data_IF_021897371210
#
_entry.id   IF_021897371210
#
_cell.length_a   1.000
_cell.length_b   1.000
_cell.length_c   1.000
_cell.angle_alpha   90.00
_cell.angle_beta   90.00
_cell.angle_gamma   90.00
#
_symmetry.space_group_name_H-M   'P 1'
#
loop_
_entity.id
_entity.type
_entity.pdbx_description
1 polymer ?
#
# COMPACT_ATOMS: atom_id res chain seq x y z
N UNK A 1 -10.25 -18.76 -40.37
CA UNK A 1 -10.67 -19.19 -38.91
C UNK A 1 -10.82 -18.54 -38.29
N UNK A 2 -12.29 -17.75 -37.93
CA UNK A 2 -12.78 -17.13 -37.21
C UNK A 2 -13.31 -17.57 -35.74
N UNK A 3 -13.74 -16.62 -34.97
CA UNK A 3 -13.61 -16.98 -33.61
C UNK A 3 -13.37 -17.76 -32.49
N UNK A 4 -12.07 -17.27 -31.75
CA UNK A 4 -12.94 -18.12 -30.54
C UNK A 4 -12.55 -16.30 -29.66
N UNK A 5 -12.98 -15.31 -29.60
CA UNK A 5 -12.67 -14.03 -28.32
C UNK A 5 -13.06 -15.28 -27.31
N UNK A 6 -11.99 -15.52 -26.48
CA UNK A 6 -12.38 -16.12 -25.21
C UNK A 6 -12.53 -14.64 -24.23
N UNK A 7 -14.10 -14.65 -24.25
CA UNK A 7 -15.51 -13.97 -23.31
C UNK A 7 -14.77 -14.87 -22.15
N UNK A 8 -13.73 -13.69 -21.15
CA UNK A 8 -14.01 -14.74 -19.97
C UNK A 8 -15.05 -14.26 -19.09
N UNK A 9 -15.25 -15.24 -18.36
CA UNK A 9 -16.30 -15.69 -17.65
C UNK A 9 -17.06 -14.20 -17.24
N UNK A 10 -18.57 -13.95 -16.84
CA UNK A 10 -19.29 -12.71 -16.67
C UNK A 10 -19.23 -12.47 -15.48
N UNK A 11 -18.48 -14.09 -14.35
CA UNK A 11 -18.96 -13.81 -13.09
C UNK A 11 -16.97 -13.72 -12.49
N UNK A 12 -17.27 -12.69 -11.97
CA UNK A 12 -15.82 -11.93 -11.09
C UNK A 12 -16.10 -12.18 -9.80
N UNK A 13 -15.39 -12.97 -9.14
CA UNK A 13 -14.90 -12.96 -7.61
C UNK A 13 -13.52 -12.57 -7.37
N UNK A 14 -13.69 -11.78 -6.17
CA UNK A 14 -12.26 -11.42 -5.32
C UNK A 14 -12.86 -12.28 -3.74
N UNK A 15 -12.29 -13.13 -3.36
CA UNK A 15 -11.63 -13.46 -2.54
C UNK A 15 -10.88 -13.07 -1.65
N UNK A 16 -11.15 -12.37 -0.26
CA UNK A 16 -10.50 -11.41 0.47
C UNK A 16 -10.02 -12.43 1.43
N UNK A 17 -8.54 -12.73 1.64
CA UNK A 17 -8.46 -13.21 2.99
C UNK A 17 -7.99 -12.83 4.41
N UNK A 18 -8.15 -11.16 3.78
CA UNK A 18 -7.33 -10.08 5.00
C UNK A 18 -8.33 -10.06 6.06
N UNK A 19 -9.61 -9.93 5.92
CA UNK A 19 -10.66 -9.93 7.04
C UNK A 19 -12.24 -10.53 6.68
N UNK A 20 -13.14 -11.06 7.79
CA UNK A 20 -14.14 -11.59 7.68
C UNK A 20 -15.22 -11.15 7.76
N UNK A 21 -15.36 -9.62 7.49
CA UNK A 21 -16.52 -8.99 7.72
C UNK A 21 -17.99 -9.76 6.82
N UNK A 22 -17.75 -9.39 5.51
CA UNK A 22 -18.69 -9.58 4.22
C UNK A 22 -18.78 -11.33 4.17
N UNK A 23 -17.76 -11.79 3.78
CA UNK A 23 -17.18 -13.37 3.15
C UNK A 23 -17.22 -14.21 4.30
N UNK A 24 -16.83 -13.90 5.40
CA UNK A 24 -17.23 -15.05 6.70
C UNK A 24 -18.52 -16.13 6.49
N UNK A 25 -19.33 -15.37 6.27
CA UNK A 25 -20.61 -16.76 6.47
C UNK A 25 -20.53 -17.35 5.54
N UNK A 26 -19.65 -17.34 4.40
CA UNK A 26 -19.42 -18.46 3.29
C UNK A 26 -18.84 -19.60 3.29
N UNK A 27 -17.85 -19.66 4.84
CA UNK A 27 -17.10 -20.20 4.92
C UNK A 27 -16.98 -20.74 6.12
N UNK A 28 -16.69 -21.75 6.55
CA UNK A 28 -16.62 -22.39 8.03
C UNK A 28 -15.37 -21.94 8.47
N UNK A 29 -14.65 -22.48 9.62
CA UNK A 29 -13.49 -21.56 10.84
C UNK A 29 -12.48 -22.74 10.12
N UNK A 30 -12.71 -23.89 9.64
CA UNK A 30 -11.97 -25.20 8.95
C UNK A 30 -11.43 -24.70 7.83
N UNK A 31 -12.64 -24.14 6.80
CA UNK A 31 -12.51 -23.44 5.41
C UNK A 31 -11.47 -22.51 5.28
N UNK A 32 -11.69 -21.20 6.51
CA UNK A 32 -11.18 -20.50 6.22
C UNK A 32 -9.46 -20.58 6.76
N UNK A 33 -9.48 -21.14 7.16
CA UNK A 33 -7.84 -22.16 8.11
C UNK A 33 -6.95 -22.72 6.73
N UNK A 34 -7.85 -23.52 5.85
CA UNK A 34 -7.66 -24.47 4.47
C UNK A 34 -6.96 -23.17 3.70
N UNK A 35 -7.73 -21.95 3.38
CA UNK A 35 -7.85 -21.13 2.42
C UNK A 35 -6.63 -20.28 2.65
N UNK A 36 -6.11 -20.19 4.06
CA UNK A 36 -5.08 -19.51 4.66
C UNK A 36 -3.58 -19.99 4.21
N UNK A 37 -3.92 -21.51 4.64
CA UNK A 37 -2.93 -22.25 4.48
C UNK A 37 -2.40 -22.47 3.17
N UNK A 38 -3.52 -22.81 2.31
CA UNK A 38 -3.70 -22.89 1.11
C UNK A 38 -2.80 -21.88 0.00
N UNK A 39 -3.23 -20.59 0.30
CA UNK A 39 -3.00 -18.98 -0.49
C UNK A 39 -1.63 -18.38 0.63
N UNK A 40 -0.68 -18.40 0.69
CA UNK A 40 0.38 -18.21 1.32
C UNK A 40 0.95 -17.30 1.01
N UNK A 41 1.29 -16.14 1.66
CA UNK A 41 1.82 -14.51 0.91
C UNK A 41 2.36 -14.86 -0.03
N UNK A 42 2.67 -13.88 -1.19
CA UNK A 42 2.74 -14.59 -2.40
C UNK A 42 4.25 -12.88 -2.68
N UNK A 43 4.37 -11.87 -1.66
CA UNK A 43 5.47 -11.45 -1.50
C UNK A 43 6.62 -11.93 -0.65
N UNK A 44 7.68 -12.42 -0.96
CA UNK A 44 8.73 -12.50 -0.17
C UNK A 44 9.12 -11.63 0.69
N UNK A 45 8.99 -11.99 2.17
CA UNK A 45 9.99 -11.45 2.70
C UNK A 45 11.25 -11.38 2.50
N UNK A 46 11.70 -10.71 1.50
CA UNK A 46 12.92 -10.32 0.93
C UNK A 46 13.38 -9.33 2.84
N UNK A 47 13.71 -10.53 3.52
CA UNK A 47 14.62 -9.80 4.89
C UNK A 47 15.42 -8.50 4.58
N UNK A 48 14.67 -7.69 4.60
CA UNK A 48 15.41 -6.24 4.79
C UNK A 48 16.70 -6.57 5.76
N UNK A 49 17.39 -7.05 5.48
CA UNK A 49 18.58 -7.15 6.24
C UNK A 49 18.60 -5.76 7.23
N UNK A 50 17.92 -6.08 8.44
CA UNK A 50 17.43 -5.17 9.27
C UNK A 50 19.08 -4.88 9.53
N UNK A 51 19.31 -3.56 8.99
CA UNK A 51 20.69 -3.25 8.97
C UNK A 51 21.00 -3.03 10.58
N UNK A 52 22.36 -3.49 11.26
CA UNK A 52 22.64 -3.62 12.39
C UNK A 52 22.37 -1.80 12.77
N UNK A 53 22.42 -1.08 12.09
CA UNK A 53 22.01 0.51 12.44
C UNK A 53 21.00 0.11 12.97
N UNK A 54 20.08 0.31 11.88
CA UNK A 54 18.06 0.05 12.06
C UNK A 54 18.12 -0.53 13.18
N UNK A 55 18.01 -1.41 13.93
CA UNK A 55 18.03 -2.23 14.96
C UNK A 55 18.54 -0.85 16.13
N UNK A 56 19.81 -0.64 15.93
CA UNK A 56 20.45 0.60 16.56
C UNK A 56 19.60 1.61 17.01
N UNK A 57 19.13 2.47 15.65
CA UNK A 57 18.17 3.54 15.81
C UNK A 57 16.90 3.02 16.11
N UNK A 58 16.41 1.86 16.62
CA UNK A 58 15.19 1.86 17.39
C UNK A 58 15.42 1.42 18.72
N UNK A 59 16.42 1.22 19.03
CA UNK A 59 16.99 1.14 20.33
C UNK A 59 17.27 2.77 21.01
N UNK A 60 17.72 3.97 20.19
CA UNK A 60 17.64 5.15 20.40
C UNK A 60 16.48 5.77 20.41
N UNK A 61 15.82 5.53 19.84
CA UNK A 61 14.31 6.57 19.17
C UNK A 61 13.27 5.92 20.32
N UNK A 62 13.68 4.72 21.33
CA UNK A 62 12.82 4.31 22.44
C UNK A 62 13.30 5.71 23.93
N UNK A 63 14.74 6.19 23.47
CA UNK A 63 15.50 6.90 24.76
C UNK A 63 15.92 8.28 24.36
N UNK A 64 16.25 8.83 23.28
CA UNK A 64 16.64 9.84 22.57
C UNK A 64 15.68 9.77 21.04
N UNK A 65 14.48 10.22 20.55
CA UNK A 65 14.06 10.33 19.20
C UNK A 65 14.75 11.35 18.63
N UNK A 66 15.07 13.29 19.34
CA UNK A 66 16.32 13.82 18.26
C UNK A 66 17.02 13.32 17.93
N UNK A 67 18.00 11.96 18.98
CA UNK A 67 19.22 11.96 18.30
C UNK A 67 19.06 10.62 17.63
N UNK A 68 18.04 9.80 17.70
CA UNK A 68 17.43 9.10 16.31
C UNK A 68 17.36 9.91 15.24
N UNK A 69 16.66 11.02 14.97
CA UNK A 69 16.38 11.70 13.99
C UNK A 69 17.71 12.38 13.47
N UNK A 70 18.98 12.82 14.35
CA UNK A 70 19.75 12.99 13.62
C UNK A 70 20.49 11.87 13.02
N UNK A 71 20.75 10.43 13.66
CA UNK A 71 21.31 9.45 13.07
C UNK A 71 20.51 9.12 11.23
N UNK A 72 19.47 9.24 11.51
CA UNK A 72 18.66 9.20 10.53
C UNK A 72 19.14 9.99 9.15
N UNK A 73 18.96 11.51 9.59
CA UNK A 73 19.33 12.10 8.34
C UNK A 73 20.66 12.25 7.98
N UNK A 74 22.01 11.73 9.17
CA UNK A 74 22.98 12.02 9.03
C UNK A 74 23.27 10.50 7.60
N UNK A 75 22.85 9.17 8.11
CA UNK A 75 22.48 8.33 7.42
C UNK A 75 22.26 8.36 6.06
N UNK A 76 20.72 9.26 5.53
CA UNK A 76 20.10 9.90 4.31
C UNK A 76 21.33 10.51 3.74
N UNK A 77 21.88 11.78 4.06
CA UNK A 77 23.09 12.41 3.60
C UNK A 77 24.04 11.34 2.87
N UNK A 78 24.46 10.34 3.73
CA UNK A 78 25.59 9.38 2.86
C UNK A 78 25.16 8.00 2.10
N UNK A 79 23.83 7.89 2.15
CA UNK A 79 23.31 6.63 1.49
C UNK A 79 22.44 7.04 0.44
N UNK A 80 22.64 6.42 -0.76
CA UNK A 80 21.28 6.67 -1.55
C UNK A 80 20.94 4.89 -2.12
N UNK A 81 19.62 4.90 -2.52
CA UNK A 81 18.57 3.95 -3.06
C UNK A 81 18.05 2.95 -1.63
N UNK A 82 18.07 1.66 -2.13
CA UNK A 82 17.57 1.01 -0.75
C UNK A 82 18.40 0.68 0.00
N UNK A 83 19.50 0.94 0.06
CA UNK A 83 20.32 1.00 1.98
C UNK A 83 19.66 2.25 2.72
N UNK A 84 19.41 3.43 2.14
CA UNK A 84 19.14 4.56 2.91
C UNK A 84 17.09 4.24 3.45
N UNK A 85 16.37 3.86 2.34
CA UNK A 85 15.36 3.66 2.44
C UNK A 85 14.22 3.55 4.09
N UNK A 86 15.39 2.70 4.46
CA UNK A 86 14.45 2.65 6.14
C UNK A 86 15.12 3.51 6.92
N UNK A 87 15.82 4.28 6.67
CA UNK A 87 16.35 5.47 7.21
C UNK A 87 15.32 6.80 6.81
N UNK A 88 15.81 6.98 5.50
CA UNK A 88 14.50 7.73 5.06
C UNK A 88 13.13 7.64 5.79
N UNK A 89 13.08 6.46 5.76
CA UNK A 89 11.07 6.29 6.57
C UNK A 89 11.26 6.71 7.96
N UNK A 90 12.61 6.54 8.53
CA UNK A 90 12.67 6.88 10.23
C UNK A 90 12.69 8.17 10.55
N UNK A 91 13.21 8.74 9.40
CA UNK A 91 14.01 10.20 9.62
C UNK A 91 12.18 11.01 9.91
N UNK A 92 11.40 11.12 8.14
CA UNK A 92 10.08 11.19 8.21
C UNK A 92 9.48 11.06 9.25
N UNK A 93 9.15 9.55 9.64
CA UNK A 93 8.53 9.56 10.93
C UNK A 93 9.06 10.45 12.25
N UNK A 94 10.21 10.43 12.55
CA UNK A 94 10.35 11.07 14.14
C UNK A 94 10.48 12.88 13.98
N UNK A 95 10.24 13.20 12.48
CA UNK A 95 10.38 14.67 12.24
C UNK A 95 9.18 14.70 12.39
N UNK A 96 7.91 14.20 11.81
CA UNK A 96 6.37 14.26 12.34
C UNK A 96 6.21 14.05 13.61
N UNK A 97 6.46 12.85 14.74
CA UNK A 97 6.40 13.15 15.45
C UNK A 97 6.59 14.36 16.87
N UNK A 98 8.43 14.79 16.30
CA UNK A 98 9.13 16.11 16.46
C UNK A 98 8.15 17.38 16.52
N UNK A 99 7.50 17.62 15.02
CA UNK A 99 7.30 18.57 15.20
C UNK A 99 5.59 19.04 14.84
N UNK A 100 5.41 17.47 14.72
CA UNK A 100 3.71 17.46 14.01
C UNK A 100 2.49 17.23 15.18
N UNK A 101 2.85 16.89 16.14
CA UNK A 101 2.26 16.39 17.54
C UNK A 101 0.64 16.65 17.25
N UNK A 102 0.34 17.70 17.08
CA UNK A 102 -1.08 18.18 16.88
C UNK A 102 -1.97 17.09 16.23
N UNK A 103 -0.80 16.04 15.34
CA UNK A 103 -1.73 15.08 14.26
C UNK A 103 -2.17 13.63 15.25
N UNK A 104 -1.36 13.57 16.53
CA UNK A 104 -1.61 12.71 17.02
C UNK A 104 -2.50 13.05 18.28
N UNK A 105 -3.25 14.44 18.05
CA UNK A 105 -4.11 14.64 18.94
C UNK A 105 -5.13 14.08 18.98
N UNK A 106 -6.37 13.70 20.40
CA UNK A 106 -7.89 13.33 19.97
C UNK A 106 -8.46 14.73 20.02
N UNK A 107 -8.54 15.49 20.57
CA UNK A 107 -9.20 16.66 20.89
C UNK A 107 -8.92 17.65 19.39
N UNK A 108 -8.30 17.53 18.27
CA UNK A 108 -8.47 18.02 17.07
C UNK A 108 -8.91 17.18 16.20
N UNK A 109 -10.61 17.69 15.19
CA UNK A 109 -10.66 16.95 14.10
C UNK A 109 -9.19 16.93 12.92
N UNK A 110 -8.72 15.48 12.70
CA UNK A 110 -8.03 15.74 11.99
C UNK A 110 -8.64 14.71 11.06
N UNK A 111 -8.31 15.53 10.03
CA UNK A 111 -8.95 14.74 8.09
C UNK A 111 -8.29 13.93 7.78
N UNK A 112 -9.02 12.88 6.80
CA UNK A 112 -8.11 12.43 5.93
C UNK A 112 -7.18 12.92 5.02
N UNK A 113 -7.47 14.06 4.84
CA UNK A 113 -6.39 14.56 3.69
C UNK A 113 -5.00 15.09 4.68
N UNK A 114 -5.44 15.57 5.68
CA UNK A 114 -4.24 16.05 6.78
C UNK A 114 -3.26 14.56 7.30
N UNK A 115 -4.22 13.93 7.38
CA UNK A 115 -3.43 12.09 7.36
C UNK A 115 -2.42 11.80 6.04
N UNK A 116 -3.25 12.04 5.01
CA UNK A 116 -2.19 12.40 3.77
C UNK A 116 -1.06 13.18 3.94
N UNK A 117 -1.43 14.32 3.40
CA UNK A 117 -0.58 15.56 3.23
C UNK A 117 0.73 15.44 4.35
N UNK A 118 0.36 14.94 5.30
CA UNK A 118 1.01 15.32 7.13
C UNK A 118 1.89 14.27 7.46
N UNK A 119 1.45 13.00 7.22
CA UNK A 119 2.08 11.84 7.63
C UNK A 119 2.08 10.77 6.89
N UNK A 120 1.45 10.17 5.61
CA UNK A 120 1.41 9.09 4.58
C UNK A 120 2.21 9.84 3.88
N UNK A 121 1.44 10.34 3.07
CA UNK A 121 2.63 11.46 2.10
C UNK A 121 3.94 11.44 2.22
N UNK A 122 4.61 12.68 2.78
CA UNK A 122 6.09 12.52 3.13
C UNK A 122 6.98 10.97 3.62
N UNK A 123 5.73 9.95 3.98
CA UNK A 123 6.61 8.62 4.33
C UNK A 123 6.84 8.04 3.11
N UNK A 124 5.71 7.85 2.50
CA UNK A 124 5.64 7.31 1.51
C UNK A 124 6.56 7.39 0.08
N UNK A 125 6.74 8.91 -0.13
CA UNK A 125 7.56 9.85 -1.02
C UNK A 125 9.08 9.24 -0.53
N UNK A 126 9.31 9.60 0.58
CA UNK A 126 10.85 9.61 1.20
C UNK A 126 11.22 7.33 0.88
N UNK A 127 10.47 6.40 0.81
CA UNK A 127 10.55 5.29 0.74
C UNK A 127 10.59 5.42 -1.14
N UNK A 128 9.83 6.04 -1.83
CA UNK A 128 10.05 6.10 -3.21
C UNK A 128 10.97 6.93 -4.44
N UNK A 129 11.64 7.86 -3.43
CA UNK A 129 12.52 8.89 -4.00
C UNK A 129 13.55 8.19 -4.88
N UNK A 130 14.39 7.50 -5.21
CA UNK A 130 15.52 7.08 -5.72
C UNK A 130 14.64 6.43 -7.32
N UNK A 131 13.58 6.48 -7.38
CA UNK A 131 12.96 5.47 -8.60
C UNK A 131 12.35 6.25 -9.44
N UNK A 132 13.17 6.55 -10.52
CA UNK A 132 12.97 7.28 -11.49
C UNK A 132 11.89 7.16 -12.70
N UNK A 133 11.60 5.80 -12.61
CA UNK A 133 10.69 5.52 -13.42
C UNK A 133 8.81 5.24 -12.77
N UNK A 134 9.24 6.02 -11.31
CA UNK A 134 8.06 5.52 -10.59
C UNK A 134 7.45 6.74 -9.93
N UNK A 135 6.04 7.47 -9.87
CA UNK A 135 6.24 8.56 -9.83
C UNK A 135 4.82 7.89 -8.87
N UNK A 136 4.56 9.31 -7.49
CA UNK A 136 3.13 8.46 -6.72
C UNK A 136 1.84 10.24 -7.22
N UNK A 137 0.60 9.72 -7.08
CA UNK A 137 -0.48 10.90 -7.79
C UNK A 137 -0.85 10.51 -6.53
N UNK A 138 -1.11 11.96 -5.52
CA UNK A 138 -2.13 11.72 -4.63
C UNK A 138 -3.21 12.64 -5.29
N UNK A 139 -4.64 12.40 -4.29
CA UNK A 139 -6.02 13.29 -4.65
C UNK A 139 -6.27 12.31 -5.34
N UNK A 140 -7.87 13.40 -5.63
CA UNK A 140 -8.99 12.42 -6.53
C UNK A 140 -8.08 12.15 -8.17
N UNK A 141 -7.59 11.28 -7.81
CA UNK A 141 -6.91 10.69 -9.68
C UNK A 141 -7.47 9.78 -10.28
N UNK A 142 -7.49 10.18 -11.76
CA UNK A 142 -8.47 8.94 -12.30
C UNK A 142 -7.46 8.11 -13.09
N UNK A 143 -7.51 6.91 -12.79
CA UNK A 143 -6.60 5.98 -13.14
C UNK A 143 -7.18 5.81 -14.79
N UNK A 144 -6.18 5.37 -15.76
CA UNK A 144 -6.41 4.82 -16.90
C UNK A 144 -7.26 3.36 -16.63
N UNK A 145 -8.25 3.48 -16.04
CA UNK A 145 -8.82 1.69 -16.11
C UNK A 145 -9.59 1.76 -17.44
N UNK A 146 -9.03 0.70 -17.90
CA UNK A 146 -9.87 0.11 -19.25
C UNK A 146 -11.18 -0.28 -19.02
N UNK A 147 -12.28 0.18 -20.38
CA UNK A 147 -13.37 -0.02 -20.67
C UNK A 147 -14.44 -0.20 -19.52
N UNK A 148 -14.18 -0.21 -18.30
CA UNK A 148 -15.34 -0.63 -16.98
C UNK A 148 -16.12 0.50 -16.65
N UNK A 149 -15.35 1.73 -16.53
CA UNK A 149 -16.24 3.06 -16.43
C UNK A 149 -15.73 4.08 -17.93
N UNK A 150 -16.62 4.77 -17.96
CA UNK A 150 -16.34 6.16 -18.74
C UNK A 150 -15.79 6.77 -17.69
N UNK A 151 -15.33 7.09 -16.82
CA UNK A 151 -15.14 8.34 -15.78
C UNK A 151 -14.05 7.51 -15.22
N UNK A 152 -13.78 6.35 -15.14
CA UNK A 152 -12.69 5.92 -14.21
C UNK A 152 -12.84 5.81 -12.84
N UNK A 153 -12.33 4.98 -12.15
CA UNK A 153 -12.03 5.03 -10.40
C UNK A 153 -11.16 6.14 -9.82
N UNK A 154 -11.75 6.83 -8.70
CA UNK A 154 -11.18 7.92 -8.16
C UNK A 154 -10.41 7.38 -7.17
N UNK A 155 -9.09 7.38 -7.18
CA UNK A 155 -8.26 6.63 -6.63
C UNK A 155 -7.31 7.62 -5.17
N UNK A 156 -7.61 7.76 -3.73
CA UNK A 156 -6.24 8.56 -3.28
C UNK A 156 -4.87 8.50 -3.39
N UNK A 157 -4.45 7.38 -3.98
CA UNK A 157 -3.76 7.46 -4.42
C UNK A 157 -3.17 6.34 -5.67
N UNK A 158 -2.07 6.90 -6.49
CA UNK A 158 -1.60 6.10 -7.40
C UNK A 158 -0.11 6.07 -7.84
N UNK A 159 0.14 4.95 -7.64
CA UNK A 159 1.82 4.31 -8.05
C UNK A 159 1.72 4.38 -9.70
N UNK A 160 2.29 5.13 -10.24
CA UNK A 160 2.77 5.46 -11.86
C UNK A 160 4.00 4.98 -12.27
N UNK A 161 3.90 3.91 -13.22
CA UNK A 161 5.06 4.30 -14.29
C UNK A 161 5.18 4.67 -15.48
N UNK A 162 5.95 5.97 -15.75
CA UNK A 162 6.13 6.29 -17.18
C UNK A 162 6.64 5.88 -17.98
N UNK A 163 5.90 5.36 -19.06
CA UNK A 163 6.51 4.48 -20.27
C UNK A 163 6.52 5.28 -21.42
N UNK A 164 7.55 5.36 -22.25
CA UNK A 164 7.74 6.05 -23.68
C UNK A 164 7.06 4.88 -24.61
N UNK A 165 5.91 5.53 -24.68
CA UNK A 165 5.11 4.83 -26.27
C UNK A 165 5.74 4.56 -27.44
N UNK A 166 5.95 4.07 -28.52
CA UNK A 166 6.52 3.93 -29.88
C UNK A 166 5.76 4.73 -30.32
N UNK A 167 5.30 5.48 -30.33
CA UNK A 167 4.59 7.11 -30.56
C UNK A 167 5.47 8.14 -30.55
N UNK A 168 6.12 8.41 -29.40
CA UNK A 168 6.98 9.03 -28.63
C UNK A 168 5.39 10.37 -27.50
N UNK A 169 4.57 9.43 -27.17
CA UNK A 169 3.63 9.60 -26.24
C UNK A 169 3.87 9.22 -24.86
N UNK A 170 4.36 9.95 -24.27
CA UNK A 170 4.25 9.77 -22.93
C UNK A 170 2.63 8.79 -21.93
N UNK A 171 3.22 7.41 -21.51
CA UNK A 171 2.24 7.07 -21.10
C UNK A 171 2.17 6.69 -19.60
N UNK A 172 1.06 7.18 -18.83
CA UNK A 172 1.10 6.51 -17.50
C UNK A 172 0.67 5.57 -17.25
N UNK A 173 1.13 4.34 -16.87
CA UNK A 173 0.90 2.78 -16.29
C UNK A 173 0.57 2.75 -14.94
N UNK A 174 -0.65 2.83 -14.57
CA UNK A 174 -0.89 2.52 -12.86
C UNK A 174 0.35 0.91 -12.91
N UNK A 175 0.89 1.39 -11.60
CA UNK A 175 1.44 -0.64 -11.40
C UNK A 175 1.14 -0.80 -9.55
N UNK A 176 0.80 0.32 -9.03
CA UNK A 176 -0.23 -0.09 -7.64
C UNK A 176 -1.08 1.09 -7.27
N UNK A 177 -1.80 0.66 -5.95
CA UNK A 177 -2.45 2.06 -5.60
C UNK A 177 -2.69 1.95 -3.93
N UNK A 178 -3.33 2.96 -3.33
CA UNK A 178 -3.27 3.14 -2.15
C UNK A 178 -5.04 3.89 -2.08
N UNK A 179 -5.33 3.26 -0.96
CA UNK A 179 -6.93 3.93 -0.52
C UNK A 179 -6.58 4.23 1.75
N UNK A 180 -7.08 5.62 1.88
CA UNK A 180 -6.98 6.45 2.65
C UNK A 180 -8.07 6.71 3.61
N UNK A 181 -7.93 6.43 4.77
CA UNK A 181 -9.29 6.77 5.84
C UNK A 181 -8.43 7.31 7.21
N UNK A 182 -9.46 8.41 7.58
CA UNK A 182 -8.98 9.10 8.52
C UNK A 182 -8.75 8.48 10.27
N UNK A 183 -8.15 8.64 11.11
CA UNK A 183 -7.45 8.28 12.16
C UNK A 183 -8.93 7.51 12.86
N UNK A 184 -10.11 7.78 13.38
CA UNK A 184 -10.92 7.70 13.87
C UNK A 184 -11.95 6.67 12.65
N UNK A 185 -11.95 6.03 11.60
CA UNK A 185 -13.03 5.76 10.47
C UNK A 185 -13.49 4.83 11.52
N UNK A 186 -14.64 4.63 10.88
CA UNK A 186 -15.70 3.31 11.42
C UNK A 186 -14.85 2.20 10.87
N UNK A 187 -14.93 0.71 11.40
CA UNK A 187 -14.74 -0.63 10.74
C UNK A 187 -15.36 -0.52 9.38
N UNK A 188 -16.77 0.11 9.47
CA UNK A 188 -17.42 -0.25 8.29
C UNK A 188 -16.88 0.71 6.81
N UNK A 189 -16.39 2.34 7.24
CA UNK A 189 -15.64 2.50 6.23
C UNK A 189 -14.75 2.15 6.06
N UNK A 190 -13.72 1.47 6.71
CA UNK A 190 -11.96 0.51 6.22
C UNK A 190 -12.72 0.03 5.70
N UNK A 191 -13.63 -1.02 5.69
CA UNK A 191 -13.99 -2.38 4.53
C UNK A 191 -15.07 -2.10 3.91
N UNK A 192 -15.63 -0.87 3.20
CA UNK A 192 -16.01 0.13 2.37
C UNK A 192 -14.64 0.43 1.69
N UNK A 193 -13.58 1.01 2.30
CA UNK A 193 -12.80 1.77 1.37
C UNK A 193 -11.58 0.17 0.95
N UNK A 194 -11.68 -0.53 1.70
CA UNK A 194 -10.87 -2.13 1.01
C UNK A 194 -11.76 -2.66 -0.25
N UNK A 195 -12.62 -2.80 0.22
CA UNK A 195 -13.46 -3.21 -0.76
C UNK A 195 -13.17 -1.98 -2.62
N UNK A 196 -12.85 -1.01 -1.98
CA UNK A 196 -12.89 -0.36 -3.45
C UNK A 196 -11.76 -0.20 -4.02
N UNK A 197 -10.80 -0.38 -2.84
CA UNK A 197 -8.94 -0.77 -3.00
C UNK A 197 -9.00 -2.10 -4.11
N UNK A 198 -9.74 -3.08 -3.57
CA UNK A 198 -9.30 -4.07 -4.24
C UNK A 198 -9.61 -4.15 -5.89
N UNK A 199 -11.12 -3.51 -5.53
CA UNK A 199 -11.51 -3.49 -7.07
C UNK A 199 -11.02 -2.56 -8.23
N UNK A 200 -10.15 -1.55 -7.73
CA UNK A 200 -9.33 -0.74 -8.22
C UNK A 200 -7.94 -1.66 -8.33
N UNK A 201 -6.86 -2.24 -7.49
CA UNK A 201 -6.17 -3.36 -8.31
C UNK A 201 -6.52 -4.14 -9.12
N UNK A 202 -7.74 -5.09 -8.99
CA UNK A 202 -8.49 -6.12 -10.00
C UNK A 202 -8.14 -4.96 -11.29
N UNK A 203 -8.59 -4.01 -11.51
CA UNK A 203 -8.63 -3.28 -12.86
C UNK A 203 -7.41 -3.04 -13.23
N UNK A 204 -6.26 -2.79 -12.30
CA UNK A 204 -4.58 -2.73 -12.75
C UNK A 204 -4.46 -4.16 -13.09
N UNK A 205 -4.76 -5.06 -12.53
CA UNK A 205 -4.16 -6.58 -12.89
C UNK A 205 -4.37 -7.06 -14.16
N UNK A 206 -5.89 -6.97 -14.55
CA UNK A 206 -6.46 -7.45 -15.38
C UNK A 206 -6.00 -6.40 -16.38
N UNK A 207 -5.77 -5.32 -16.67
CA UNK A 207 -4.89 -4.24 -17.72
C UNK A 207 -3.35 -5.08 -18.15
N UNK A 208 -2.69 -5.39 -17.00
CA UNK A 208 -1.08 -5.95 -16.73
C UNK A 208 -1.17 -7.20 -17.76
N UNK A 209 -2.43 -8.20 -17.03
CA UNK A 209 -2.33 -9.72 -17.85
C UNK A 209 -2.93 -8.85 -19.11
N UNK A 210 -3.29 -7.86 -19.67
CA UNK A 210 -4.04 -8.13 -21.01
C UNK A 210 -2.81 -7.73 -21.62
N UNK A 211 -2.22 -7.00 -21.05
CA UNK A 211 -0.64 -6.10 -21.92
C UNK A 211 0.31 -7.34 -22.40
N UNK A 212 0.89 -7.66 -20.83
CA UNK A 212 1.82 -8.46 -20.91
C UNK A 212 1.46 -10.03 -21.12
N UNK A 213 0.48 -10.57 -21.25
CA UNK A 213 0.22 -12.11 -21.44
C UNK A 213 0.73 -12.55 -20.07
N UNK A 214 0.89 -11.90 -19.10
CA UNK A 214 1.26 -12.81 -17.83
C UNK A 214 0.46 -12.89 -16.93
N UNK A 215 -0.49 -14.18 -16.41
CA UNK A 215 -1.01 -14.17 -15.41
C UNK A 215 -0.68 -14.45 -13.66
N UNK A 216 0.62 -14.45 -14.18
CA UNK A 216 1.31 -14.25 -12.39
C UNK A 216 1.67 -13.30 -11.84
N UNK A 217 1.23 -11.95 -12.51
CA UNK A 217 1.59 -10.97 -11.96
C UNK A 217 0.72 -10.30 -10.17
N UNK A 218 1.00 -9.85 -9.68
CA UNK A 218 1.19 -9.68 -8.48
C UNK A 218 0.70 -8.58 -8.21
N UNK A 219 -0.27 -7.59 -8.32
CA UNK A 219 -0.72 -6.32 -8.01
C UNK A 219 -0.69 -5.69 -6.43
N UNK A 220 0.07 -5.41 -6.00
CA UNK A 220 0.17 -4.35 -4.39
C UNK A 220 -0.79 -3.24 -4.76
N UNK A 221 -1.33 -3.10 -3.36
CA UNK A 221 -2.12 -2.43 -2.66
C UNK A 221 -2.20 -2.08 -1.62
N UNK A 222 -2.37 -0.60 -0.97
CA UNK A 222 -2.03 -0.40 0.36
C UNK A 222 -3.12 0.41 0.93
N UNK A 223 -3.84 -0.38 1.77
CA UNK A 223 -4.68 0.38 3.00
C UNK A 223 -3.92 1.25 3.93
N UNK A 224 -4.40 2.66 3.96
CA UNK A 224 -4.25 3.41 4.99
C UNK A 224 -5.49 3.59 6.07
N UNK A 225 -5.23 3.17 7.51
CA UNK A 225 -6.79 3.52 7.99
C UNK A 225 -5.82 4.21 9.56
N UNK A 226 -6.03 5.54 9.32
CA UNK A 226 -5.14 6.58 10.58
C UNK A 226 -3.93 6.23 10.40
N UNK A 227 -3.23 5.80 11.07
CA UNK A 227 -1.74 5.25 11.57
C UNK A 227 -1.28 4.03 11.32
N UNK A 228 -2.46 3.25 11.15
CA UNK A 228 -2.22 1.70 10.16
C UNK A 228 -1.97 1.81 8.90
N UNK A 229 -0.80 0.85 8.64
CA UNK A 229 -0.80 0.64 7.36
C UNK A 229 -1.07 -0.99 6.67
N UNK A 230 -1.76 -1.29 5.70
CA UNK A 230 -2.27 -3.04 5.74
C UNK A 230 -1.26 -2.85 4.16
N UNK A 231 -0.56 -3.68 3.67
CA UNK A 231 0.20 -4.05 2.68
C UNK A 231 -0.53 -5.73 1.90
N UNK A 232 -1.19 -5.05 1.24
CA UNK A 232 -1.78 -6.41 0.12
C UNK A 232 -1.28 -6.56 -1.16
N UNK A 233 -1.71 -7.95 -1.72
CA UNK A 233 -1.07 -8.29 -2.47
C UNK A 233 -2.56 -8.89 -3.46
N UNK A 234 -2.81 -8.74 -4.81
CA UNK A 234 -3.91 -9.49 -5.46
C UNK A 234 -3.63 -10.17 -6.29
N UNK A 235 -4.10 -11.46 -7.17
CA UNK A 235 -3.28 -12.25 -7.62
C UNK A 235 -4.71 -12.39 -8.24
N UNK A 236 -4.64 -13.57 -9.50
CA UNK A 236 -5.41 -14.29 -10.26
C UNK A 236 -4.98 -15.76 -10.47
N UNK A 237 -5.51 -16.22 -9.58
CA UNK A 237 -5.42 -17.74 -9.11
C UNK A 237 -6.26 -19.00 -10.36
N UNK A 238 -7.21 -18.39 -10.62
CA UNK A 238 -7.91 -19.26 -11.72
C UNK A 238 -9.07 -18.19 -12.72
N UNK A 239 -9.72 -18.76 -13.77
CA UNK A 239 -10.09 -17.59 -14.68
C UNK A 239 -11.66 -17.44 -13.18
N UNK A 240 -11.19 -16.01 -13.65
CA UNK A 240 -12.20 -15.12 -12.47
C UNK A 240 -12.30 -14.94 -11.46
N UNK A 241 -11.56 -16.34 -11.06
CA UNK A 241 -10.75 -15.92 -9.50
C UNK A 241 -9.76 -14.68 -9.06
N UNK A 242 -10.08 -13.77 -8.28
CA UNK A 242 -9.07 -12.83 -7.61
C UNK A 242 -8.48 -13.31 -6.29
N UNK A 243 -7.28 -13.11 -5.84
CA UNK A 243 -7.57 -13.72 -4.17
C UNK A 243 -6.54 -12.43 -3.66
N UNK A 244 -6.90 -11.87 -2.61
CA UNK A 244 -6.15 -10.61 -1.99
C UNK A 244 -5.76 -10.99 -0.65
N UNK A 245 -4.62 -10.86 0.00
CA UNK A 245 -3.74 -11.64 0.75
C UNK A 245 -3.00 -10.40 1.73
N UNK A 246 -2.96 -10.68 3.04
CA UNK A 246 -2.49 -9.70 3.98
C UNK A 246 -0.79 -9.95 3.55
N UNK A 247 -0.05 -9.33 3.53
CA UNK A 247 1.68 -9.59 3.07
C UNK A 247 1.81 -8.97 4.09
N UNK A 248 1.82 -7.70 4.83
CA UNK A 248 2.41 -6.80 5.94
C UNK A 248 1.38 -6.19 6.93
N UNK A 249 0.90 -5.85 7.96
CA UNK A 249 0.48 -4.60 8.93
C UNK A 249 1.69 -4.07 9.76
N UNK A 250 1.50 -2.52 9.59
CA UNK A 250 2.34 -1.85 10.38
C UNK A 250 1.71 -0.73 11.64
N UNK A 251 1.84 -0.10 12.61
CA UNK A 251 1.19 0.84 12.92
C UNK A 251 1.98 1.69 13.13
N UNK A 252 2.17 3.28 13.09
CA UNK A 252 3.21 4.47 13.56
C UNK A 252 2.61 4.63 14.87
N UNK A 253 3.51 4.05 15.84
CA UNK A 253 3.45 4.66 17.22
C UNK A 253 3.09 6.46 17.25
N UNK A 254 2.07 6.79 18.15
CA UNK A 254 1.34 8.46 18.53
C UNK A 254 2.48 9.14 19.52
N UNK A 255 3.18 8.65 20.50
CA UNK A 255 4.34 9.18 21.15
C UNK A 255 5.17 8.40 21.96
N UNK A 256 6.34 9.04 22.16
CA UNK A 256 7.47 9.05 22.39
C UNK A 256 7.42 7.70 23.90
N UNK A 257 6.40 7.75 24.21
CA UNK A 257 5.94 6.90 25.47
C UNK A 257 5.46 5.43 24.49
N UNK A 258 4.47 5.56 23.65
CA UNK A 258 4.33 4.33 22.48
C UNK A 258 5.67 3.45 22.38
N UNK A 259 6.41 4.35 21.89
CA UNK A 259 7.82 4.31 21.25
C UNK A 259 8.19 2.91 22.31
N UNK A 260 8.73 3.21 23.25
CA UNK A 260 9.19 3.35 25.01
C UNK A 260 8.65 1.52 25.03
N UNK A 261 7.46 1.47 24.79
CA UNK A 261 6.34 0.28 24.83
C UNK A 261 6.42 -1.20 23.75
N UNK A 262 7.30 -1.03 22.47
CA UNK A 262 7.47 -1.46 21.43
C UNK A 262 8.67 -2.40 21.94
#
# INVERSE_FOLDING_TARGET
MSEVFRQRPKTCHILDLIKLSSQKNLFTKSDWKLLKCKFSKRLDNNTFILDLNAAKLQEIEKTAPSEARAIARKYEANHRGASSTLFDFYYEYLKTLEFKKYIFRKDIDITETDMVVKVWGPLIESIMRDKGDIRLKWGDTIGNSGTLTKSGFKMDLRVVRDVISKINKRKEENTANAETAKLDASIGKIDNDRCKLLLESKCVLDRLINVTRDDTIVVCALQLAGLQATLISLVLEADGLYVALNEASASLPTSESDLKSL
#
